data_IF_128738752706
#
_entry.id   IF_128738752706
#
_cell.length_a   1.000
_cell.length_b   1.000
_cell.length_c   1.000
_cell.angle_alpha   90.00
_cell.angle_beta   90.00
_cell.angle_gamma   90.00
#
_symmetry.space_group_name_H-M   'P 1'
#
loop_
_entity.id
_entity.type
_entity.pdbx_description
1 polymer ?
#
# COMPACT_ATOMS: atom_id res chain seq x y z
N UNK A 1 -31.06 0.39 37.52
CA UNK A 1 -32.18 1.14 36.44
C UNK A 1 -31.81 0.85 35.22
N UNK A 2 -32.42 0.05 34.76
CA UNK A 2 -32.39 -0.71 33.23
C UNK A 2 -32.25 0.54 32.46
N UNK A 3 -31.41 0.81 31.28
CA UNK A 3 -31.52 1.57 30.28
C UNK A 3 -33.07 2.19 29.60
N UNK A 4 -33.96 2.87 29.42
CA UNK A 4 -34.88 2.84 28.63
C UNK A 4 -34.92 2.59 26.91
N UNK A 5 -33.52 2.73 26.61
CA UNK A 5 -33.31 2.23 24.74
C UNK A 5 -33.37 0.71 25.27
N UNK A 6 -32.57 0.23 26.14
CA UNK A 6 -32.38 -1.72 26.42
C UNK A 6 -33.78 -1.69 26.43
N UNK A 7 -34.64 -1.20 27.92
CA UNK A 7 -35.96 -1.82 27.49
C UNK A 7 -36.82 -2.01 26.47
N UNK A 8 -37.38 -0.86 25.41
CA UNK A 8 -37.24 -0.44 24.36
C UNK A 8 -37.13 -1.68 23.18
N UNK A 9 -35.87 -1.87 23.15
CA UNK A 9 -35.39 -2.98 22.19
C UNK A 9 -35.74 -4.33 22.87
N UNK A 10 -35.66 -4.79 24.10
CA UNK A 10 -35.68 -6.18 24.55
C UNK A 10 -37.34 -6.45 24.22
N UNK A 11 -38.43 -5.41 24.49
CA UNK A 11 -39.47 -5.23 24.26
C UNK A 11 -39.68 -5.89 22.51
N UNK A 12 -39.46 -5.53 21.86
CA UNK A 12 -38.90 -5.44 20.60
C UNK A 12 -38.79 -6.72 20.04
N UNK A 13 -37.70 -7.02 20.80
CA UNK A 13 -37.05 -8.75 20.66
C UNK A 13 -37.92 -9.82 20.99
N UNK A 14 -38.95 -9.50 22.00
CA UNK A 14 -39.76 -10.34 22.44
C UNK A 14 -40.92 -10.15 21.59
N UNK A 15 -41.19 -9.91 21.00
CA UNK A 15 -42.62 -9.95 20.05
C UNK A 15 -41.76 -10.47 18.52
N UNK A 16 -40.63 -10.99 18.74
CA UNK A 16 -39.62 -12.33 17.63
C UNK A 16 -39.63 -11.41 16.50
N UNK A 17 -39.53 -10.24 16.77
CA UNK A 17 -39.56 -9.43 15.17
C UNK A 17 -38.99 -7.87 15.65
N UNK A 18 -37.51 -7.70 15.12
CA UNK A 18 -36.98 -6.02 15.48
C UNK A 18 -35.95 -5.76 13.68
N UNK A 19 -36.63 -4.64 13.51
CA UNK A 19 -35.94 -4.08 12.64
C UNK A 19 -34.92 -2.60 12.68
N UNK A 20 -33.65 -3.26 12.81
CA UNK A 20 -32.44 -2.36 12.57
C UNK A 20 -32.85 -0.91 12.01
N UNK A 21 -33.89 -0.19 12.83
CA UNK A 21 -33.64 0.74 11.94
C UNK A 21 -33.93 2.40 12.41
N UNK A 22 -33.64 3.62 12.60
CA UNK A 22 -33.56 4.88 13.07
C UNK A 22 -34.53 4.78 14.25
N UNK A 23 -35.80 4.27 14.10
CA UNK A 23 -36.73 4.45 15.26
C UNK A 23 -36.75 3.41 16.20
N UNK A 24 -36.10 2.15 15.75
CA UNK A 24 -35.92 1.05 16.84
C UNK A 24 -34.27 1.39 17.97
N UNK A 25 -33.18 1.36 17.09
CA UNK A 25 -31.97 1.87 17.59
C UNK A 25 -31.22 2.93 17.60
N UNK A 26 -31.88 4.25 17.24
CA UNK A 26 -31.55 5.78 16.96
C UNK A 26 -31.24 5.90 15.07
N UNK A 27 -30.93 7.28 14.88
CA UNK A 27 -30.11 7.34 13.72
C UNK A 27 -28.85 7.11 13.41
N UNK A 28 -28.33 7.37 14.54
CA UNK A 28 -26.56 7.08 14.77
C UNK A 28 -26.14 5.89 14.34
N UNK A 29 -26.92 5.07 14.94
CA UNK A 29 -26.60 3.13 14.71
C UNK A 29 -26.81 2.64 13.11
N UNK A 30 -28.08 3.04 13.04
CA UNK A 30 -29.07 2.63 11.89
C UNK A 30 -28.41 3.03 10.69
N UNK A 31 -27.67 4.75 10.66
CA UNK A 31 -26.75 5.08 9.52
C UNK A 31 -25.29 4.70 9.63
N UNK A 32 -24.70 3.53 10.71
CA UNK A 32 -23.85 3.11 10.72
C UNK A 32 -23.80 1.69 9.87
N UNK A 33 -25.15 0.51 10.27
CA UNK A 33 -25.65 -0.56 10.16
C UNK A 33 -25.80 -0.52 8.44
N UNK A 34 -26.81 0.80 8.20
CA UNK A 34 -27.43 0.95 6.38
C UNK A 34 -25.53 1.20 5.84
N UNK A 35 -24.75 2.09 6.49
CA UNK A 35 -23.45 1.82 5.54
C UNK A 35 -22.40 0.26 5.30
N UNK A 36 -22.94 -0.70 6.54
CA UNK A 36 -22.12 -1.58 6.11
C UNK A 36 -22.58 -2.58 5.69
N UNK A 37 -24.12 -2.66 5.71
CA UNK A 37 -24.90 -3.50 4.79
C UNK A 37 -25.87 -2.89 3.32
N UNK A 38 -24.91 -1.68 2.64
CA UNK A 38 -25.94 -0.93 1.90
C UNK A 38 -26.54 -1.85 1.16
N UNK A 39 -27.80 -1.09 1.18
CA UNK A 39 -29.09 -1.61 0.71
C UNK A 39 -30.04 -2.46 1.35
N UNK A 40 -29.39 -3.22 2.40
CA UNK A 40 -30.18 -3.89 3.49
C UNK A 40 -31.02 -3.70 4.34
N UNK A 41 -32.13 -3.25 4.48
CA UNK A 41 -32.62 -3.43 5.89
C UNK A 41 -32.66 -4.57 6.42
N UNK A 42 -31.50 -4.69 7.86
CA UNK A 42 -31.55 -6.12 8.78
C UNK A 42 -32.68 -6.31 10.17
N UNK A 43 -33.36 -7.21 9.95
CA UNK A 43 -34.83 -7.82 10.46
C UNK A 43 -34.41 -8.86 11.21
N UNK A 44 -34.49 -8.67 12.82
CA UNK A 44 -33.99 -9.65 13.41
C UNK A 44 -34.91 -10.50 13.07
N UNK A 45 -35.72 -11.42 13.51
CA UNK A 45 -36.40 -12.38 13.32
C UNK A 45 -36.25 -14.39 14.30
N UNK A 46 -37.23 -14.80 14.51
CA UNK A 46 -36.59 -16.05 15.64
C UNK A 46 -35.89 -15.70 16.47
N UNK A 47 -36.16 -14.93 17.06
CA UNK A 47 -35.28 -14.79 18.50
C UNK A 47 -35.83 -15.93 19.39
N UNK A 48 -34.42 -16.34 19.67
CA UNK A 48 -34.53 -17.83 20.77
C UNK A 48 -34.72 -16.79 22.56
N UNK A 49 -35.06 -17.55 23.28
CA UNK A 49 -35.76 -17.15 24.58
C UNK A 49 -35.05 -18.23 25.43
N UNK A 50 -34.48 -17.57 26.73
CA UNK A 50 -34.35 -15.98 27.01
C UNK A 50 -33.79 -15.63 26.47
N UNK A 51 -33.88 -14.08 26.54
CA UNK A 51 -33.30 -12.84 26.35
C UNK A 51 -32.17 -13.10 27.64
N UNK A 52 -30.39 -12.82 27.43
CA UNK A 52 -30.04 -12.68 28.59
C UNK A 52 -29.60 -11.09 29.01
N UNK A 53 -30.07 -11.13 30.02
CA UNK A 53 -30.04 -9.18 30.55
C UNK A 53 -28.86 -8.72 31.68
N UNK A 54 -28.29 -7.54 31.68
CA UNK A 54 -27.79 -6.82 32.82
C UNK A 54 -28.14 -5.43 32.35
N UNK A 55 -27.80 -4.71 33.89
CA UNK A 55 -28.46 -3.41 33.78
C UNK A 55 -28.14 -2.75 32.11
N UNK A 56 -26.90 -3.38 31.85
CA UNK A 56 -26.31 -2.46 30.55
C UNK A 56 -26.14 -2.91 29.48
N UNK A 57 -26.74 -4.22 29.39
CA UNK A 57 -26.44 -4.99 27.88
C UNK A 57 -27.75 -6.15 27.83
N UNK A 58 -28.00 -6.62 26.94
CA UNK A 58 -28.86 -7.39 26.38
C UNK A 58 -28.43 -8.35 25.07
N UNK A 59 -28.15 -9.52 25.44
CA UNK A 59 -27.32 -10.68 24.79
C UNK A 59 -28.41 -11.84 24.35
N UNK A 60 -28.91 -12.32 22.99
CA UNK A 60 -29.76 -12.79 22.13
C UNK A 60 -28.98 -13.32 20.73
N UNK A 61 -29.79 -14.31 20.25
CA UNK A 61 -29.82 -15.22 19.11
C UNK A 61 -30.99 -14.87 18.72
N UNK A 62 -30.76 -14.70 17.17
CA UNK A 62 -31.89 -14.44 16.71
C UNK A 62 -31.87 -15.35 15.00
N UNK A 63 -32.58 -14.67 14.09
CA UNK A 63 -32.39 -15.17 12.52
C UNK A 63 -32.29 -13.52 11.65
N UNK A 64 -31.77 -13.81 10.72
CA UNK A 64 -31.93 -12.42 9.94
C UNK A 64 -31.93 -13.14 8.65
N UNK A 65 -33.44 -13.10 7.37
CA UNK A 65 -33.83 -13.77 6.36
C UNK A 65 -32.69 -13.54 5.49
N UNK A 66 -31.99 -12.35 5.20
CA UNK A 66 -30.75 -12.47 4.02
C UNK A 66 -29.92 -11.49 4.48
N UNK A 67 -28.40 -12.04 5.02
CA UNK A 67 -27.35 -11.41 5.66
C UNK A 67 -26.25 -11.75 4.23
N UNK A 68 -25.27 -10.58 3.74
CA UNK A 68 -24.77 -10.47 2.17
C UNK A 68 -25.27 -12.28 1.56
N UNK A 69 -26.19 -11.90 1.06
CA UNK A 69 -26.79 -13.39 -0.14
C UNK A 69 -26.87 -14.32 0.84
N UNK A 70 -26.59 -14.28 1.88
CA UNK A 70 -26.89 -15.29 2.93
C UNK A 70 -28.61 -15.78 3.32
N UNK A 71 -29.55 -16.78 3.07
CA UNK A 71 -31.12 -16.45 3.76
C UNK A 71 -30.52 -17.46 5.29
N UNK A 72 -31.75 -17.27 5.77
CA UNK A 72 -32.39 -17.00 6.72
C UNK A 72 -30.87 -17.51 7.64
N UNK A 73 -29.23 -16.53 7.92
CA UNK A 73 -29.06 -16.90 8.47
C UNK A 73 -28.67 -16.06 10.48
N UNK A 74 -28.22 -17.68 10.90
CA UNK A 74 -28.07 -17.78 12.39
C UNK A 74 -27.60 -16.44 12.63
N UNK A 75 -27.36 -15.73 13.68
CA UNK A 75 -26.80 -14.75 14.00
C UNK A 75 -26.90 -14.67 15.78
N UNK A 76 -26.07 -13.92 16.81
CA UNK A 76 -25.99 -13.48 18.13
C UNK A 76 -25.45 -12.35 17.92
N UNK A 77 -25.77 -11.62 19.18
CA UNK A 77 -25.80 -10.10 19.36
C UNK A 77 -26.19 -9.85 20.64
N UNK A 78 -25.19 -8.27 21.00
CA UNK A 78 -25.32 -7.84 22.14
C UNK A 78 -25.85 -5.97 21.71
N UNK A 79 -26.83 -5.66 22.58
CA UNK A 79 -27.16 -4.14 22.34
C UNK A 79 -26.34 -4.18 23.49
N UNK A 80 -25.49 -3.20 24.13
CA UNK A 80 -25.57 -2.80 25.19
C UNK A 80 -25.26 -0.90 25.42
N UNK A 81 -25.10 -0.23 26.51
CA UNK A 81 -24.72 1.00 26.89
C UNK A 81 -23.24 1.39 27.32
N UNK A 82 -23.02 2.33 26.57
CA UNK A 82 -21.21 2.69 26.92
C UNK A 82 -21.06 4.26 26.49
N UNK A 83 -20.86 4.69 27.61
CA UNK A 83 -20.60 6.39 28.06
C UNK A 83 -22.18 6.98 27.40
N UNK A 84 -23.41 6.62 27.88
CA UNK A 84 -24.38 7.07 27.68
C UNK A 84 -24.89 6.37 26.41
N UNK A 85 -24.26 5.84 25.22
CA UNK A 85 -24.34 5.64 24.18
C UNK A 85 -24.83 4.35 23.87
N UNK A 86 -25.94 4.08 23.00
CA UNK A 86 -25.88 2.67 23.03
C UNK A 86 -25.49 2.17 21.51
N UNK A 87 -24.78 0.90 21.78
CA UNK A 87 -23.53 0.37 21.17
C UNK A 87 -24.26 -1.35 20.79
N UNK A 88 -23.68 -1.73 19.35
CA UNK A 88 -24.19 -3.11 18.85
C UNK A 88 -23.35 -4.09 18.67
N UNK A 89 -23.41 -5.16 18.87
CA UNK A 89 -22.46 -6.30 17.88
C UNK A 89 -23.04 -7.45 17.36
N UNK A 90 -23.33 -8.04 16.22
CA UNK A 90 -23.76 -8.64 15.52
C UNK A 90 -22.71 -9.51 15.08
N UNK A 91 -22.78 -10.75 15.56
CA UNK A 91 -21.92 -12.04 14.54
C UNK A 91 -22.59 -13.07 13.86
N UNK A 92 -22.21 -13.46 12.77
CA UNK A 92 -23.07 -14.58 12.13
C UNK A 92 -21.48 -15.03 11.65
N UNK A 93 -21.91 -16.88 11.42
CA UNK A 93 -21.18 -17.47 10.90
C UNK A 93 -21.53 -17.99 9.67
N UNK A 94 -20.71 -17.52 8.43
CA UNK A 94 -21.21 -17.81 7.00
C UNK A 94 -20.66 -19.09 6.71
N UNK A 95 -22.01 -19.62 5.94
CA UNK A 95 -21.78 -20.99 5.42
C UNK A 95 -20.16 -21.24 4.58
N UNK A 96 -19.89 -22.64 4.87
CA UNK A 96 -18.85 -22.60 4.14
C UNK A 96 -18.05 -22.60 2.71
N UNK A 97 -19.43 -22.44 1.95
CA UNK A 97 -19.70 -22.29 0.07
C UNK A 97 -19.26 -20.47 0.02
N UNK A 98 -20.11 -19.79 0.74
CA UNK A 98 -19.75 -18.18 0.93
C UNK A 98 -18.50 -17.60 0.34
N UNK A 99 -18.57 -16.70 -0.64
CA UNK A 99 -18.25 -16.41 -1.42
C UNK A 99 -18.11 -14.90 -1.75
N UNK A 100 -17.12 -13.68 -1.78
CA UNK A 100 -17.26 -12.62 -1.77
C UNK A 100 -18.24 -11.99 -2.91
N UNK A 101 -18.26 -12.98 -3.99
CA UNK A 101 -18.95 -12.99 -5.54
C UNK A 101 -20.83 -12.72 -4.96
N UNK A 102 -20.72 -13.53 -4.12
CA UNK A 102 -22.56 -13.68 -3.71
C UNK A 102 -23.04 -12.40 -3.10
N UNK A 103 -22.18 -11.60 -2.64
CA UNK A 103 -22.59 -10.15 -1.59
C UNK A 103 -22.11 -9.03 -2.02
N UNK A 104 -22.53 -7.48 -1.84
CA UNK A 104 -22.13 -6.76 -1.55
C UNK A 104 -20.25 -6.80 -0.72
N UNK A 105 -19.41 -5.56 -0.58
CA UNK A 105 -19.52 -4.91 -2.07
C UNK A 105 -19.21 -5.70 -3.54
N UNK A 106 -19.62 -4.73 -4.55
CA UNK A 106 -19.32 -4.83 -5.47
C UNK A 106 -17.92 -4.60 -6.12
N UNK A 107 -17.67 -6.05 -6.66
CA UNK A 107 -15.51 -5.46 -6.51
C UNK A 107 -15.65 -4.98 -7.70
N UNK A 108 -15.07 -4.33 -7.99
CA UNK A 108 -14.33 -3.93 -9.46
C UNK A 108 -13.40 -4.57 -10.57
N UNK A 109 -13.66 -5.07 -11.54
CA UNK A 109 -12.66 -5.74 -12.21
C UNK A 109 -11.36 -4.98 -12.39
N UNK A 110 -9.99 -6.12 -12.11
CA UNK A 110 -8.76 -5.38 -12.49
C UNK A 110 -8.12 -5.69 -13.80
N UNK A 111 -6.95 -4.86 -14.02
CA UNK A 111 -6.51 -5.11 -14.87
C UNK A 111 -5.14 -6.30 -15.07
N UNK A 112 -4.87 -7.21 -15.36
CA UNK A 112 -3.50 -7.76 -15.78
C UNK A 112 -2.68 -7.60 -16.43
N UNK A 113 -1.75 -7.61 -15.77
CA UNK A 113 -0.32 -6.61 -16.04
C UNK A 113 0.34 -7.78 -16.65
N UNK A 114 0.10 -8.88 -16.59
CA UNK A 114 0.71 -10.46 -17.24
C UNK A 114 0.66 -10.56 -19.13
N UNK A 115 -1.07 -9.35 -19.17
CA UNK A 115 -0.84 -9.64 -20.69
C UNK A 115 -0.82 -7.96 -21.10
N UNK A 116 -0.08 -7.46 -21.86
CA UNK A 116 0.14 -6.40 -22.91
C UNK A 116 -0.76 -6.81 -23.54
N UNK A 117 -1.40 -7.82 -24.38
CA UNK A 117 -2.18 -7.55 -25.37
C UNK A 117 -3.65 -7.01 -25.09
N UNK A 118 -4.38 -6.47 -26.85
CA UNK A 118 -5.59 -5.70 -26.69
C UNK A 118 -6.66 -6.45 -26.07
N UNK A 119 -6.30 -7.96 -25.86
CA UNK A 119 -7.75 -9.12 -25.31
C UNK A 119 -7.21 -8.84 -23.89
N UNK A 120 -6.67 -7.99 -22.98
CA UNK A 120 -6.43 -8.09 -21.76
C UNK A 120 -7.45 -7.75 -20.51
N UNK A 121 -8.71 -7.70 -20.93
CA UNK A 121 -9.92 -7.85 -20.48
C UNK A 121 -9.97 -7.56 -19.10
N UNK A 122 -10.80 -6.99 -18.49
CA UNK A 122 -11.29 -7.28 -16.83
C UNK A 122 -11.17 -8.43 -16.64
N UNK A 123 -10.11 -8.83 -15.73
CA UNK A 123 -10.58 -10.09 -14.86
C UNK A 123 -11.64 -9.31 -13.80
N UNK A 124 -12.57 -10.46 -12.79
CA UNK A 124 -13.13 -10.97 -12.20
C UNK A 124 -11.61 -11.00 -10.86
N UNK A 125 -12.33 -10.08 -9.82
CA UNK A 125 -11.56 -9.52 -8.66
C UNK A 125 -10.81 -11.19 -7.97
N UNK A 126 -9.63 -10.41 -7.42
CA UNK A 126 -9.08 -11.85 -6.84
C UNK A 126 -9.65 -12.97 -5.51
N UNK A 127 -10.53 -11.36 -4.97
CA UNK A 127 -11.02 -11.88 -3.99
C UNK A 127 -12.38 -13.00 -4.00
N UNK A 128 -13.13 -12.96 -5.38
CA UNK A 128 -13.85 -13.89 -6.27
C UNK A 128 -13.39 -14.89 -5.92
N UNK A 129 -11.78 -15.32 -6.30
CA UNK A 129 -10.91 -16.74 -5.99
C UNK A 129 -10.49 -17.09 -4.59
N UNK A 130 -11.13 -16.56 -3.60
CA UNK A 130 -10.25 -16.67 -2.48
C UNK A 130 -11.72 -18.15 -2.36
N UNK A 131 -10.42 -18.91 -1.39
CA UNK A 131 -11.40 -20.56 -0.58
C UNK A 131 -10.86 -20.42 0.58
N UNK A 132 -12.03 -20.61 1.50
CA UNK A 132 -11.55 -21.20 2.69
C UNK A 132 -11.68 -22.59 3.19
N UNK A 133 -11.03 -23.49 3.86
CA UNK A 133 -11.14 -24.59 4.52
C UNK A 133 -12.47 -25.17 4.95
N UNK A 134 -12.77 -26.31 4.15
CA UNK A 134 -14.33 -26.45 5.13
C UNK A 134 -14.69 -26.61 6.39
N UNK A 135 -13.79 -26.85 7.41
CA UNK A 135 -14.03 -26.97 8.72
C UNK A 135 -13.54 -25.77 9.28
N UNK A 136 -13.48 -24.54 8.49
CA UNK A 136 -13.43 -23.14 9.27
C UNK A 136 -14.08 -22.19 8.31
N UNK A 137 -15.56 -22.16 9.42
CA UNK A 137 -16.32 -21.03 8.42
C UNK A 137 -15.94 -19.52 8.56
N UNK A 138 -16.21 -18.52 7.50
CA UNK A 138 -16.27 -17.48 7.89
C UNK A 138 -16.83 -17.15 9.29
N UNK A 139 -16.24 -16.10 9.93
CA UNK A 139 -17.02 -15.41 11.39
C UNK A 139 -17.17 -13.61 10.23
N UNK A 140 -18.26 -13.71 10.62
CA UNK A 140 -18.44 -11.79 10.50
C UNK A 140 -19.21 -11.48 11.66
N UNK A 141 -18.13 -10.18 11.83
CA UNK A 141 -18.94 -9.58 13.08
C UNK A 141 -18.83 -8.22 12.97
N UNK A 142 -19.93 -7.68 12.66
CA UNK A 142 -20.64 -6.24 12.75
C UNK A 142 -20.07 -5.46 14.13
N UNK A 143 -19.44 -4.12 14.09
CA UNK A 143 -19.28 -4.08 15.47
C UNK A 143 -19.99 -2.28 15.63
N UNK A 144 -20.60 -1.94 15.91
CA UNK A 144 -20.70 -0.07 15.98
C UNK A 144 -19.74 0.73 16.87
N UNK A 145 -18.62 0.01 17.52
CA UNK A 145 -17.68 0.53 18.55
C UNK A 145 -16.57 0.02 17.56
N UNK A 146 -15.12 0.96 18.01
CA UNK A 146 -13.94 1.08 17.63
C UNK A 146 -13.07 0.27 18.61
N UNK A 147 -13.28 -1.14 18.51
CA UNK A 147 -12.40 -1.52 19.75
C UNK A 147 -10.68 -1.45 19.63
N UNK A 148 -10.04 -1.24 18.10
CA UNK A 148 -9.21 -0.97 17.93
C UNK A 148 -8.49 -0.03 18.77
N UNK A 149 -9.05 1.29 18.51
CA UNK A 149 -8.88 2.02 19.41
C UNK A 149 -9.33 2.27 21.15
N UNK A 150 -10.24 2.16 21.39
CA UNK A 150 -11.33 1.82 22.55
C UNK A 150 -11.35 0.27 23.23
N UNK A 151 -10.24 -0.39 23.81
CA UNK A 151 -10.75 -1.75 24.32
C UNK A 151 -11.65 -1.37 25.91
N UNK A 152 -11.86 -0.51 26.03
CA UNK A 152 -12.85 -0.54 27.26
C UNK A 152 -13.65 -1.64 27.26
N UNK A 153 -15.25 -1.62 26.22
CA UNK A 153 -16.03 -2.08 26.38
C UNK A 153 -15.42 -4.05 26.42
N UNK A 154 -14.16 -4.09 26.33
CA UNK A 154 -14.24 -5.38 25.29
C UNK A 154 -15.09 -6.91 25.91
N UNK A 155 -15.55 -6.38 27.24
CA UNK A 155 -16.37 -7.80 28.34
C UNK A 155 -17.16 -8.15 27.16
N UNK A 156 -17.86 -7.57 26.34
CA UNK A 156 -19.23 -7.86 25.55
C UNK A 156 -18.68 -8.41 24.32
N UNK A 157 -17.08 -8.00 23.79
CA UNK A 157 -16.92 -8.79 22.24
C UNK A 157 -16.12 -10.16 22.94
N UNK A 158 -15.78 -10.15 24.53
CA UNK A 158 -15.59 -11.97 24.74
C UNK A 158 -16.54 -12.20 25.62
N UNK A 159 -17.70 -11.72 25.48
CA UNK A 159 -19.24 -12.71 25.86
C UNK A 159 -19.86 -12.92 24.77
N UNK A 160 -19.58 -12.37 23.43
CA UNK A 160 -19.76 -12.77 22.22
C UNK A 160 -19.37 -14.04 21.19
N UNK A 161 -17.96 -13.91 21.73
CA UNK A 161 -16.62 -15.06 21.15
C UNK A 161 -15.47 -14.44 21.90
N UNK A 162 -15.30 -15.58 22.50
CA UNK A 162 -13.95 -15.64 23.41
C UNK A 162 -12.75 -15.38 22.20
N UNK A 163 -12.55 -15.92 20.94
CA UNK A 163 -11.77 -16.45 20.23
C UNK A 163 -11.31 -15.10 19.23
N UNK A 164 -11.83 -14.01 19.29
CA UNK A 164 -12.04 -12.92 18.41
C UNK A 164 -10.85 -12.12 19.07
N UNK A 165 -9.99 -11.63 18.40
CA UNK A 165 -8.82 -10.75 18.93
C UNK A 165 -9.54 -9.24 18.76
N UNK A 166 -9.52 -8.59 20.00
CA UNK A 166 -10.07 -7.37 20.48
C UNK A 166 -9.38 -6.50 19.90
N UNK A 167 -7.93 -6.10 19.91
CA UNK A 167 -7.42 -5.60 18.62
C UNK A 167 -7.43 -5.31 17.53
N UNK A 168 -7.86 -6.18 16.70
CA UNK A 168 -8.48 -6.33 15.79
C UNK A 168 -9.97 -5.83 14.80
N UNK A 169 -10.62 -5.95 16.00
CA UNK A 169 -12.09 -5.53 15.32
C UNK A 169 -12.32 -3.66 15.83
N UNK A 170 -12.58 -3.46 13.73
CA UNK A 170 -12.68 -1.96 13.45
C UNK A 170 -14.21 -2.13 13.68
N UNK A 171 -14.74 -0.82 14.49
CA UNK A 171 -15.83 -0.61 13.54
C UNK A 171 -16.26 -0.56 12.26
N UNK A 172 -17.77 -0.97 12.14
CA UNK A 172 -18.56 -1.29 10.86
C UNK A 172 -18.37 -2.86 10.66
N UNK A 173 -18.11 -3.11 9.39
CA UNK A 173 -18.35 -5.06 8.94
C UNK A 173 -16.50 -5.45 9.19
N UNK A 174 -16.20 -6.64 9.92
CA UNK A 174 -15.09 -7.05 9.76
C UNK A 174 -15.52 -8.80 9.76
N UNK A 175 -14.42 -9.84 9.71
CA UNK A 175 -14.03 -10.80 8.64
C UNK A 175 -13.16 -11.41 9.68
N UNK A 176 -13.17 -12.94 9.59
CA UNK A 176 -12.28 -14.10 11.14
C UNK A 176 -12.34 -15.46 9.81
N UNK A 177 -11.24 -15.69 9.39
CA UNK A 177 -10.98 -17.00 9.03
C UNK A 177 -10.00 -17.34 8.64
N UNK A 178 -9.57 -18.30 7.41
CA UNK A 178 -8.35 -19.19 6.82
C UNK A 178 -8.37 -18.97 5.70
N UNK A 179 -7.28 -18.97 4.86
CA UNK A 179 -7.30 -18.73 3.83
C UNK A 179 -7.09 -20.12 3.73
N UNK A 180 -7.24 -21.04 2.46
CA UNK A 180 -6.30 -22.68 2.19
C UNK A 180 -5.57 -22.31 0.81
N UNK A 181 -3.98 -22.15 1.17
CA UNK A 181 -3.27 -21.56 0.39
C UNK A 181 -3.22 -23.10 -1.08
N UNK A 182 -3.56 -24.15 -0.89
CA UNK A 182 -3.86 -25.01 -1.99
C UNK A 182 -4.34 -24.80 -3.16
N UNK A 183 -5.35 -23.64 -2.99
CA UNK A 183 -6.06 -23.26 -4.15
C UNK A 183 -5.55 -22.11 -4.34
N UNK A 184 -4.39 -21.55 -3.94
CA UNK A 184 -4.03 -20.15 -4.47
C UNK A 184 -2.20 -20.37 -4.72
N UNK A 185 -2.22 -21.22 -5.97
CA UNK A 185 -0.45 -21.59 -6.27
C UNK A 185 0.75 -20.60 -5.92
N UNK A 186 0.27 -19.35 -6.52
CA UNK A 186 1.19 -18.38 -6.44
C UNK A 186 1.19 -18.00 -5.20
N UNK A 187 0.58 -17.79 -4.10
CA UNK A 187 0.28 -17.21 -3.18
C UNK A 187 0.95 -18.33 -2.19
N UNK A 188 1.13 -19.84 -2.14
CA UNK A 188 1.91 -20.72 -1.34
C UNK A 188 2.78 -21.02 -1.98
N UNK A 189 3.10 -20.61 -2.97
CA UNK A 189 5.05 -20.30 -3.46
C UNK A 189 5.93 -19.04 -2.57
N UNK A 190 4.70 -18.25 -2.79
CA UNK A 190 5.18 -16.48 -1.84
C UNK A 190 5.74 -17.00 -0.52
N UNK A 191 4.50 -17.90 0.34
CA UNK A 191 4.11 -18.22 1.60
C UNK A 191 5.48 -19.31 1.91
N UNK A 192 5.65 -20.25 1.19
CA UNK A 192 6.90 -21.73 1.07
C UNK A 192 8.07 -20.41 1.33
N UNK A 193 8.13 -19.42 0.76
CA UNK A 193 9.58 -18.97 0.53
C UNK A 193 9.70 -18.14 1.66
N UNK A 194 8.55 -17.60 2.17
CA UNK A 194 8.70 -17.09 3.62
C UNK A 194 8.67 -18.00 4.77
N UNK A 195 9.30 -19.39 4.22
CA UNK A 195 9.58 -20.45 5.48
C UNK A 195 8.06 -20.23 6.10
N UNK A 196 6.68 -20.04 5.87
CA UNK A 196 5.56 -20.26 6.63
C UNK A 196 5.47 -21.97 5.74
N UNK A 197 4.80 -23.05 6.80
CA UNK A 197 4.76 -23.99 6.68
C UNK A 197 3.19 -24.94 6.87
N UNK A 198 2.39 -23.62 6.79
CA UNK A 198 0.90 -24.54 7.25
C UNK A 198 -0.19 -24.04 6.26
N UNK A 199 -0.22 -25.24 5.80
CA UNK A 199 -1.67 -24.94 4.02
C UNK A 199 -2.71 -24.48 4.25
N UNK A 200 -2.74 -23.10 5.33
CA UNK A 200 -3.75 -22.26 5.57
C UNK A 200 -3.08 -20.54 5.74
N UNK A 201 -3.38 -19.84 5.87
CA UNK A 201 -3.14 -18.47 6.46
C UNK A 201 -4.65 -18.31 6.97
N UNK A 202 -4.31 -17.69 8.45
CA UNK A 202 -5.37 -17.00 9.62
C UNK A 202 -5.52 -15.47 9.01
N UNK A 203 -7.00 -14.73 8.85
CA UNK A 203 -6.68 -13.56 8.56
C UNK A 203 -8.08 -12.82 9.11
N UNK A 204 -7.54 -11.28 9.64
CA UNK A 204 -8.34 -10.67 9.90
C UNK A 204 -8.67 -9.75 8.79
N UNK A 205 -9.81 -9.60 8.36
CA UNK A 205 -10.74 -8.83 7.58
C UNK A 205 -11.48 -8.02 8.26
N UNK A 206 -11.28 -6.63 7.49
CA UNK A 206 -12.70 -5.48 7.73
C UNK A 206 -12.79 -4.46 6.27
N UNK A 207 -14.02 -4.21 6.49
CA UNK A 207 -14.57 -3.06 5.31
C UNK A 207 -14.60 -1.61 5.65
N UNK A 208 -13.69 -0.84 5.12
CA UNK A 208 -12.78 0.03 5.15
C UNK A 208 -13.74 1.09 4.21
N UNK A 209 -14.74 1.88 4.87
CA UNK A 209 -15.49 2.51 4.38
C UNK A 209 -15.21 4.35 4.62
N UNK A 210 -14.78 4.92 4.25
CA UNK A 210 -14.68 5.99 3.64
C UNK A 210 -15.67 6.98 2.44
N UNK A 211 -16.07 8.39 2.78
CA UNK A 211 -17.16 9.08 1.80
C UNK A 211 -16.38 9.03 -0.10
N UNK A 212 -15.39 8.85 -0.11
CA UNK A 212 -14.72 8.79 -1.40
C UNK A 212 -14.25 7.30 -2.11
N UNK A 213 -14.17 6.54 -1.07
CA UNK A 213 -13.91 5.27 -1.73
C UNK A 213 -14.14 4.04 -0.31
N UNK A 214 -14.34 2.61 -0.61
CA UNK A 214 -14.94 1.32 0.02
C UNK A 214 -13.48 0.54 0.06
N UNK A 215 -13.41 -0.34 1.01
CA UNK A 215 -12.30 -0.92 0.70
C UNK A 215 -12.36 -2.38 1.57
N UNK A 216 -12.48 -3.61 1.00
CA UNK A 216 -12.39 -4.99 1.59
C UNK A 216 -10.81 -5.20 2.12
N UNK A 217 -9.93 -5.21 3.06
CA UNK A 217 -8.58 -5.43 3.84
C UNK A 217 -8.70 -6.80 4.03
N UNK A 218 -8.08 -7.53 4.05
CA UNK A 218 -8.00 -8.59 4.67
C UNK A 218 -6.57 -8.83 4.88
N UNK A 219 -6.00 -8.72 6.17
CA UNK A 219 -4.54 -8.85 6.90
C UNK A 219 -4.52 -10.19 7.56
N UNK A 220 -3.18 -10.63 7.30
CA UNK A 220 -2.66 -11.86 7.61
C UNK A 220 -1.43 -11.28 8.41
N UNK A 221 -1.30 -12.34 9.48
CA UNK A 221 0.24 -11.76 10.42
C UNK A 221 1.48 -12.68 10.11
N UNK A 222 2.34 -12.52 9.46
CA UNK A 222 3.56 -13.01 9.32
C UNK A 222 4.63 -12.76 9.72
N UNK A 223 5.35 -13.70 10.60
CA UNK A 223 6.84 -13.57 11.28
C UNK A 223 7.87 -14.38 10.43
N UNK A 224 8.52 -13.26 9.49
CA UNK A 224 9.68 -13.54 8.66
C UNK A 224 10.90 -12.76 8.18
N UNK A 225 11.79 -13.18 8.18
CA UNK A 225 12.91 -12.41 7.99
C UNK A 225 14.01 -13.19 6.76
N UNK A 226 14.29 -12.50 6.11
CA UNK A 226 15.11 -12.83 4.72
C UNK A 226 16.25 -12.17 4.49
N UNK A 227 17.34 -12.62 4.08
CA UNK A 227 18.75 -11.86 3.94
C UNK A 227 19.02 -12.53 2.42
N UNK A 228 18.98 -11.24 2.07
CA UNK A 228 20.01 -11.33 0.74
C UNK A 228 21.39 -10.80 0.49
N UNK A 229 22.17 -10.94 0.22
CA UNK A 229 23.97 -10.69 0.07
C UNK A 229 24.86 -10.45 0.86
N UNK A 230 23.55 -10.86 2.36
CA UNK A 230 24.91 -10.07 3.66
C UNK A 230 24.08 -8.86 3.82
N UNK A 231 23.64 -7.71 2.93
CA UNK A 231 23.23 -6.64 2.45
C UNK A 231 21.74 -6.12 2.78
N UNK A 232 20.58 -6.97 2.69
CA UNK A 232 19.66 -6.40 2.66
C UNK A 232 18.06 -7.78 3.61
N UNK A 233 18.14 -6.85 4.87
CA UNK A 233 17.34 -8.04 5.64
C UNK A 233 15.79 -7.98 5.49
N UNK A 234 15.46 -8.71 4.75
CA UNK A 234 13.94 -7.91 5.40
C UNK A 234 12.81 -8.77 6.27
N UNK A 235 12.29 -8.03 7.22
CA UNK A 235 11.81 -8.65 8.41
C UNK A 235 10.24 -8.25 7.85
N UNK A 236 9.42 -9.71 7.28
CA UNK A 236 7.92 -9.13 6.64
C UNK A 236 7.03 -9.71 7.97
N UNK A 237 5.99 -8.57 8.37
CA UNK A 237 5.14 -9.15 9.33
C UNK A 237 3.99 -9.15 9.29
N UNK A 238 3.67 -8.65 7.98
CA UNK A 238 1.95 -9.19 7.10
C UNK A 238 1.72 -9.13 6.55
N UNK A 239 1.10 -9.72 5.46
CA UNK A 239 0.36 -10.24 4.09
C UNK A 239 -0.95 -9.29 4.38
N UNK A 240 -1.33 -8.05 3.22
CA UNK A 240 -2.08 -7.73 3.09
C UNK A 240 -3.02 -8.14 1.58
N UNK A 241 -4.41 -8.32 1.43
CA UNK A 241 -5.23 -8.57 0.31
C UNK A 241 -6.15 -7.85 0.70
N UNK A 242 -6.22 -6.27 -0.35
CA UNK A 242 -7.35 -5.37 -0.31
C UNK A 242 -8.30 -5.40 -1.79
N UNK A 243 -8.99 -4.89 -1.73
CA UNK A 243 -9.57 -4.52 -2.90
C UNK A 243 -10.51 -3.23 -2.82
N UNK A 244 -10.37 -2.24 -3.46
CA UNK A 244 -11.24 -1.04 -3.30
C UNK A 244 -12.04 -0.43 -4.58
N UNK A 245 -12.93 0.21 -3.96
CA UNK A 245 -13.91 1.04 -4.93
C UNK A 245 -13.72 2.48 -5.01
N UNK A 246 -13.15 3.55 -5.38
CA UNK A 246 -13.32 4.96 -5.36
C UNK A 246 -14.52 5.60 -6.69
N UNK A 247 -15.05 6.45 -6.11
CA UNK A 247 -15.70 7.65 -6.59
C UNK A 247 -14.88 8.78 -7.92
N UNK A 248 -13.77 8.90 -7.40
CA UNK A 248 -12.71 10.04 -7.86
C UNK A 248 -11.62 9.43 -8.36
N UNK A 249 -10.86 8.06 -8.01
CA UNK A 249 -9.71 7.62 -9.11
C UNK A 249 -9.58 6.45 -9.77
N UNK A 250 -9.04 7.22 -11.18
CA UNK A 250 -8.69 6.05 -11.37
C UNK A 250 -7.84 4.91 -11.05
N UNK A 251 -7.37 5.01 -10.52
CA UNK A 251 -6.68 3.50 -9.81
C UNK A 251 -6.85 3.16 -8.45
N UNK A 252 -8.23 2.20 -8.97
CA UNK A 252 -8.71 1.45 -7.93
C UNK A 252 -8.45 0.23 -8.28
N UNK A 253 -7.89 -0.59 -7.38
CA UNK A 253 -7.13 -1.97 -7.48
C UNK A 253 -7.30 -2.72 -6.35
N UNK A 254 -7.75 -3.85 -6.85
CA UNK A 254 -7.22 -5.18 -5.88
C UNK A 254 -5.50 -5.25 -6.02
N UNK A 255 -5.03 -5.91 -4.78
CA UNK A 255 -3.56 -6.06 -4.78
C UNK A 255 -3.34 -6.98 -3.55
N UNK A 256 -2.18 -7.62 -3.55
CA UNK A 256 -1.43 -8.28 -2.62
C UNK A 256 -0.14 -7.45 -1.89
N UNK A 257 -0.36 -7.16 -1.13
CA UNK A 257 0.94 -6.44 -0.21
C UNK A 257 1.75 -7.21 1.08
N UNK A 258 2.96 -7.04 0.75
CA UNK A 258 3.57 -7.55 2.55
C UNK A 258 4.41 -6.52 2.93
N UNK A 259 4.09 -6.17 4.40
CA UNK A 259 4.31 -5.23 5.02
C UNK A 259 5.41 -5.20 5.86
N UNK A 260 6.56 -4.66 6.45
CA UNK A 260 7.65 -5.11 6.87
C UNK A 260 8.91 -4.52 7.36
N UNK A 261 10.10 -4.69 7.47
CA UNK A 261 10.84 -3.51 7.12
C UNK A 261 12.00 -4.06 6.96
N UNK A 262 13.02 -3.14 6.09
CA UNK A 262 14.40 -4.04 5.36
C UNK A 262 15.26 -3.24 6.78
N UNK A 263 16.41 -4.06 6.71
CA UNK A 263 17.95 -3.43 7.44
C UNK A 263 18.51 -3.15 6.08
N UNK A 264 19.97 -2.34 6.28
CA UNK A 264 20.60 -2.23 4.85
C UNK A 264 21.86 -2.50 5.79
N UNK A 265 22.89 -3.58 5.51
CA UNK A 265 24.35 -3.40 5.95
C UNK A 265 24.11 -3.84 8.02
N UNK A 266 25.20 -3.09 8.47
CA UNK A 266 24.98 -3.45 10.25
C UNK A 266 23.66 -2.10 10.50
N UNK A 267 22.85 -1.89 9.65
CA UNK A 267 21.88 -0.78 10.41
C UNK A 267 20.85 -1.84 11.57
N UNK A 268 20.94 -1.60 12.74
CA UNK A 268 20.21 -1.48 13.45
C UNK A 268 18.70 -1.44 13.83
N UNK A 269 18.36 -0.18 12.29
CA UNK A 269 16.66 0.14 12.86
C UNK A 269 16.08 0.15 11.63
N UNK A 270 15.15 -1.09 11.54
CA UNK A 270 14.80 -1.28 10.13
C UNK A 270 13.90 -0.16 9.86
N UNK A 271 13.83 0.10 8.37
CA UNK A 271 12.81 0.67 7.96
C UNK A 271 11.23 0.32 7.03
N UNK A 272 10.64 0.89 7.12
CA UNK A 272 9.52 0.29 6.36
C UNK A 272 9.64 0.31 5.08
N UNK A 273 8.86 -0.88 4.49
CA UNK A 273 9.13 -1.31 3.19
C UNK A 273 7.69 -2.06 3.10
N UNK A 274 7.25 -1.88 1.89
CA UNK A 274 5.59 -2.62 1.40
C UNK A 274 6.45 -3.29 -0.12
N UNK A 275 6.18 -4.81 -0.31
CA UNK A 275 6.39 -5.47 -1.37
C UNK A 275 5.22 -5.84 -1.99
N UNK A 276 4.78 -4.76 -3.01
CA UNK A 276 3.65 -4.95 -4.03
C UNK A 276 3.62 -6.02 -4.65
N UNK A 277 3.06 -7.09 -4.66
CA UNK A 277 2.46 -8.44 -6.19
C UNK A 277 1.88 -7.72 -6.91
N UNK A 278 1.75 -6.75 -7.79
CA UNK A 278 1.24 -6.41 -8.86
C UNK A 278 0.00 -7.73 -9.48
N UNK A 279 -0.98 -7.91 -9.71
CA UNK A 279 -2.03 -8.51 -10.07
C UNK A 279 -1.75 -8.70 -11.44
N UNK A 280 -1.25 -10.51 -11.80
CA UNK A 280 -0.83 -11.14 -12.53
C UNK A 280 0.68 -10.80 -13.27
N UNK A 281 0.79 -10.55 -12.33
CA UNK A 281 2.48 -10.42 -12.22
C UNK A 281 3.69 -11.41 -12.13
N UNK A 282 4.48 -11.95 -12.81
CA UNK A 282 5.61 -12.97 -12.28
C UNK A 282 6.76 -11.94 -11.69
N UNK A 283 6.68 -10.98 -11.22
CA UNK A 283 7.45 -10.27 -10.19
C UNK A 283 6.70 -9.27 -9.13
N UNK A 284 7.35 -9.31 -7.63
CA UNK A 284 7.22 -8.61 -6.84
C UNK A 284 7.88 -7.63 -7.04
N UNK A 285 7.30 -6.63 -6.09
CA UNK A 285 7.94 -5.42 -6.53
C UNK A 285 8.13 -4.77 -4.88
N UNK A 286 9.64 -4.61 -4.64
CA UNK A 286 9.63 -4.43 -3.17
C UNK A 286 9.84 -2.16 -3.48
N UNK A 287 8.97 -1.66 -2.63
CA UNK A 287 8.59 -0.14 -2.59
C UNK A 287 9.15 0.41 -1.55
N UNK A 288 10.23 1.43 -1.38
CA UNK A 288 10.50 1.76 -0.39
C UNK A 288 9.65 3.32 0.20
N UNK A 289 9.06 3.33 1.09
CA UNK A 289 7.93 4.75 1.12
C UNK A 289 8.58 5.62 1.51
N UNK A 290 10.13 5.61 2.26
CA UNK A 290 10.87 6.64 2.82
C UNK A 290 12.10 6.58 2.28
N UNK A 291 13.37 8.03 2.07
CA UNK A 291 14.58 7.96 1.95
C UNK A 291 15.18 6.97 3.19
N UNK A 292 15.81 6.17 2.92
CA UNK A 292 16.87 5.26 4.15
C UNK A 292 18.45 6.05 4.10
N UNK A 293 18.63 6.07 4.96
CA UNK A 293 20.12 6.35 5.59
C UNK A 293 21.56 5.85 5.32
N UNK A 294 22.15 6.41 4.16
CA UNK A 294 22.94 6.27 3.52
C UNK A 294 24.11 5.17 4.10
N UNK A 295 24.19 4.13 4.60
CA UNK A 295 25.69 2.65 5.44
C UNK A 295 26.51 3.46 4.47
N UNK A 296 27.26 3.60 3.75
CA UNK A 296 28.64 4.08 3.14
C UNK A 296 28.40 3.13 1.36
N UNK A 297 29.78 3.32 0.44
CA UNK A 297 29.16 2.45 -0.40
C UNK A 297 30.40 1.12 -0.25
N UNK A 298 31.01 0.88 1.09
CA UNK A 298 31.06 -0.36 1.09
C UNK A 298 30.51 -1.31 1.28
N UNK A 299 29.48 -0.79 2.11
CA UNK A 299 28.19 -1.90 1.88
C UNK A 299 27.70 -2.77 0.77
N UNK A 300 27.87 -1.63 -0.45
CA UNK A 300 27.44 -2.26 -2.12
C UNK A 300 28.52 -3.22 -2.76
N UNK A 301 29.34 -3.49 -2.25
CA UNK A 301 31.04 -3.39 -2.67
C UNK A 301 30.78 -4.51 -3.56
N UNK A 302 30.20 -6.07 -2.99
CA UNK A 302 29.77 -7.27 -3.76
C UNK A 302 28.71 -7.38 -4.60
N UNK A 303 27.75 -6.28 -4.62
CA UNK A 303 26.47 -6.07 -5.35
C UNK A 303 27.13 -5.39 -6.42
N UNK A 304 27.79 -3.91 -6.66
CA UNK A 304 27.91 -2.92 -7.26
C UNK A 304 29.44 -3.08 -7.39
N UNK A 305 29.94 -4.02 -7.76
CA UNK A 305 31.27 -4.52 -7.68
C UNK A 305 31.96 -3.69 -9.59
N UNK A 306 33.20 -2.84 -9.34
CA UNK A 306 33.36 -2.09 -10.69
C UNK A 306 32.66 -0.89 -10.79
N UNK A 307 31.57 -0.75 -10.70
CA UNK A 307 30.54 0.19 -10.52
C UNK A 307 30.76 1.36 -9.42
N UNK A 308 31.28 1.58 -8.17
CA UNK A 308 31.23 2.08 -7.02
C UNK A 308 32.58 3.35 -7.27
N UNK A 309 32.33 4.37 -6.61
CA UNK A 309 33.00 5.71 -6.97
C UNK A 309 34.51 5.49 -6.38
N UNK A 310 34.14 4.92 -5.30
CA UNK A 310 35.45 4.57 -4.77
C UNK A 310 36.58 3.71 -5.19
N UNK A 311 35.84 2.77 -5.92
CA UNK A 311 36.99 1.42 -7.18
C UNK A 311 37.36 1.73 -8.52
N UNK A 312 37.34 3.16 -8.94
CA UNK A 312 37.98 3.44 -9.98
C UNK A 312 38.40 4.87 -9.86
N UNK A 313 39.57 4.94 -10.14
CA UNK A 313 40.07 6.14 -10.83
C UNK A 313 39.49 7.04 -12.03
N UNK A 314 38.65 6.11 -12.66
CA UNK A 314 37.71 6.36 -13.79
C UNK A 314 36.23 7.12 -13.25
N UNK A 315 35.53 7.31 -12.54
CA UNK A 315 34.30 7.21 -11.83
C UNK A 315 34.46 9.03 -12.25
N UNK A 316 33.23 9.37 -12.78
CA UNK A 316 32.89 10.91 -13.21
C UNK A 316 32.81 11.70 -11.92
N UNK A 317 32.46 11.67 -10.89
CA UNK A 317 32.29 12.53 -9.94
C UNK A 317 33.48 12.27 -8.64
N UNK A 318 33.75 13.49 -8.07
CA UNK A 318 34.07 13.19 -7.07
C UNK A 318 33.31 13.77 -5.81
N UNK A 319 32.24 12.34 -5.07
CA UNK A 319 31.41 12.22 -4.45
C UNK A 319 31.59 12.94 -2.89
N UNK A 320 32.75 13.04 -2.50
CA UNK A 320 33.73 13.76 -1.29
C UNK A 320 32.97 14.48 -1.02
N UNK A 321 32.11 15.60 -1.88
CA UNK A 321 31.22 16.99 -2.03
C UNK A 321 30.12 16.98 -1.95
N UNK A 322 29.43 16.27 -1.79
CA UNK A 322 28.16 15.91 -1.76
C UNK A 322 27.96 15.54 -0.69
N UNK A 323 26.98 16.49 0.49
CA UNK A 323 26.77 16.40 1.52
C UNK A 323 25.85 14.93 2.39
N UNK A 324 25.65 14.76 3.24
CA UNK A 324 24.62 13.48 4.04
C UNK A 324 24.17 12.54 2.66
N UNK A 325 24.50 11.72 2.11
CA UNK A 325 23.29 10.61 1.55
C UNK A 325 22.41 10.07 2.24
N UNK A 326 21.82 9.71 1.23
CA UNK A 326 20.59 8.86 1.30
C UNK A 326 20.43 8.08 0.15
N UNK A 327 19.88 6.59 0.59
CA UNK A 327 19.09 6.02 -0.45
C UNK A 327 17.62 6.11 -0.70
N UNK A 328 17.87 7.01 -2.15
CA UNK A 328 16.43 7.49 -2.55
C UNK A 328 15.18 6.74 -3.06
N UNK A 329 16.14 5.65 -3.68
CA UNK A 329 15.09 4.69 -4.19
C UNK A 329 15.75 3.21 -3.94
N UNK A 330 14.64 2.05 -3.39
CA UNK A 330 15.47 0.84 -3.06
C UNK A 330 14.53 0.08 -3.86
N UNK A 331 14.45 -0.72 -5.04
CA UNK A 331 13.45 -1.89 -5.43
C UNK A 331 14.14 -3.05 -5.84
N UNK A 332 13.57 -3.87 -4.94
CA UNK A 332 13.48 -5.46 -5.74
C UNK A 332 13.01 -5.79 -6.46
N UNK A 333 12.88 -6.75 -7.65
CA UNK A 333 12.05 -7.34 -8.66
C UNK A 333 12.45 -8.85 -7.89
N UNK A 334 11.67 -9.63 -7.73
CA UNK A 334 10.93 -10.97 -7.38
C UNK A 334 10.81 -11.89 -8.85
N UNK A 335 11.56 -12.74 -9.37
CA UNK A 335 10.77 -13.22 -10.40
C UNK A 335 10.44 -14.55 -9.72
N UNK A 336 9.19 -15.18 -9.82
CA UNK A 336 8.61 -16.22 -9.47
C UNK A 336 9.07 -17.69 -9.98
N UNK A 337 9.65 -17.27 -11.31
CA UNK A 337 9.94 -18.96 -11.79
C UNK A 337 10.98 -19.04 -12.58
N UNK A 338 12.16 -19.21 -11.72
CA UNK A 338 12.26 -20.11 -10.49
C UNK A 338 12.18 -18.40 -9.20
N UNK A 339 12.14 -18.75 -8.15
CA UNK A 339 11.77 -17.54 -7.54
C UNK A 339 13.32 -17.16 -7.05
N UNK A 340 13.86 -16.23 -7.27
CA UNK A 340 14.63 -15.51 -7.34
C UNK A 340 14.82 -13.60 -7.50
N UNK A 341 15.58 -12.81 -6.63
CA UNK A 341 15.81 -11.93 -7.02
C UNK A 341 16.01 -11.79 -8.47
N UNK A 342 15.29 -10.75 -9.45
CA UNK A 342 15.99 -10.80 -11.22
C UNK A 342 16.42 -9.62 -11.52
N UNK A 343 16.28 -8.66 -10.49
CA UNK A 343 16.44 -7.34 -10.77
C UNK A 343 16.24 -5.94 -9.59
N UNK A 344 17.44 -5.28 -9.50
CA UNK A 344 17.48 -4.26 -8.58
C UNK A 344 17.73 -3.06 -8.98
N UNK A 345 16.73 -1.65 -8.58
CA UNK A 345 17.10 -0.41 -8.73
C UNK A 345 17.58 -0.09 -7.35
N UNK A 346 18.65 0.68 -7.00
CA UNK A 346 19.20 1.67 -6.06
C UNK A 346 19.52 2.80 -6.12
N UNK A 347 18.92 3.65 -6.11
CA UNK A 347 19.44 5.27 -6.02
C UNK A 347 19.60 5.72 -4.86
N UNK A 348 20.99 6.38 -4.78
CA UNK A 348 21.49 7.27 -3.79
C UNK A 348 21.71 8.73 -4.11
N UNK A 349 21.19 9.22 -3.29
CA UNK A 349 21.64 10.83 -3.70
C UNK A 349 21.52 11.70 -2.49
N UNK A 350 21.91 13.29 -2.61
CA UNK A 350 21.60 13.86 -1.24
C UNK A 350 20.09 14.23 -0.89
N UNK A 351 19.98 14.65 0.81
CA UNK A 351 18.41 14.49 1.23
C UNK A 351 17.73 15.63 0.42
N UNK A 352 16.56 15.40 0.92
CA UNK A 352 15.21 16.14 -0.18
C UNK A 352 15.85 17.94 0.40
N UNK A 353 15.44 18.11 -0.98
CA UNK A 353 16.02 20.23 -1.06
C UNK A 353 17.38 20.35 -1.10
N UNK A 354 17.90 19.34 -1.35
CA UNK A 354 19.59 20.05 -1.56
C UNK A 354 19.92 20.36 -2.45
N UNK A 355 20.60 21.57 -2.87
CA UNK A 355 20.73 22.46 -3.78
C UNK A 355 22.22 22.43 -4.04
N UNK A 356 22.59 22.97 -5.39
CA UNK A 356 24.15 23.41 -5.82
C UNK A 356 24.37 24.56 -6.63
N UNK A 357 24.40 25.65 -6.52
CA UNK A 357 24.45 26.70 -7.31
C UNK A 357 25.78 26.53 -7.84
N UNK A 358 25.44 26.88 -9.21
CA UNK A 358 26.57 26.56 -10.12
C UNK A 358 26.81 28.48 -10.83
N UNK A 359 26.49 28.90 -11.09
CA UNK A 359 26.28 30.17 -11.31
C UNK A 359 25.13 30.97 -11.06
N UNK A 360 25.78 31.50 -9.68
CA UNK A 360 24.80 32.40 -8.66
C UNK A 360 23.34 31.50 -8.64
N UNK A 361 22.49 31.98 -8.78
CA UNK A 361 20.56 31.82 -8.88
C UNK A 361 20.51 30.88 -10.19
N UNK A 362 21.00 31.39 -11.00
CA UNK A 362 20.30 31.20 -12.66
C UNK A 362 20.83 30.08 -13.06
N UNK A 363 21.83 29.05 -12.37
CA UNK A 363 22.02 27.78 -12.62
C UNK A 363 22.37 27.04 -11.22
N UNK A 364 21.36 26.18 -11.05
CA UNK A 364 21.53 25.10 -9.74
C UNK A 364 21.07 23.93 -10.18
N UNK A 365 21.72 23.21 -9.72
CA UNK A 365 21.41 21.88 -9.50
C UNK A 365 20.90 21.35 -8.63
N UNK A 366 19.03 20.96 -8.73
CA UNK A 366 18.26 20.67 -7.89
C UNK A 366 17.98 19.29 -7.11
N UNK A 367 18.84 18.34 -7.99
CA UNK A 367 18.84 16.89 -7.98
C UNK A 367 19.86 16.15 -8.43
N UNK A 368 20.19 15.05 -7.85
CA UNK A 368 21.53 14.47 -8.36
C UNK A 368 20.90 12.94 -7.22
N UNK A 369 20.95 11.88 -8.23
CA UNK A 369 20.94 10.75 -7.91
C UNK A 369 22.11 9.92 -8.98
N UNK A 370 22.49 9.05 -7.90
CA UNK A 370 23.44 7.78 -8.26
C UNK A 370 22.55 6.83 -8.65
N UNK A 371 22.37 6.26 -9.44
CA UNK A 371 21.74 4.74 -10.20
C UNK A 371 22.24 3.93 -10.34
N UNK A 372 21.72 2.77 -9.73
CA UNK A 372 22.10 1.33 -10.12
C UNK A 372 20.87 0.43 -10.51
N UNK A 373 21.18 -0.17 -11.56
CA UNK A 373 20.34 -1.30 -12.15
C UNK A 373 21.02 -2.07 -12.04
N UNK A 374 20.48 -3.50 -11.53
CA UNK A 374 21.49 -4.60 -11.51
C UNK A 374 20.60 -5.80 -11.46
N UNK A 375 21.05 -6.20 -13.15
CA UNK A 375 20.34 -7.92 -13.14
C UNK A 375 21.06 -8.49 -12.50
N UNK A 376 21.25 -9.67 -11.80
CA UNK A 376 22.00 -11.01 -11.47
C UNK A 376 21.45 -12.10 -12.36
N UNK A 377 22.31 -12.73 -13.09
CA UNK A 377 22.89 -13.03 -13.80
C UNK A 377 22.44 -13.08 -15.87
N UNK A 378 22.87 -11.77 -15.73
CA UNK A 378 23.03 -10.69 -17.14
C UNK A 378 24.18 -11.14 -17.14
N UNK A 379 24.95 -10.98 -18.43
CA UNK A 379 26.31 -11.07 -19.03
C UNK A 379 26.69 -9.01 -18.55
N UNK A 380 26.25 -8.47 -18.34
CA UNK A 380 25.87 -7.30 -18.63
C UNK A 380 25.30 -6.62 -17.39
N UNK A 381 25.36 -7.04 -15.95
CA UNK A 381 24.30 -7.34 -14.59
C UNK A 381 24.42 -5.56 -14.00
N UNK A 382 25.68 -4.79 -14.22
CA UNK A 382 25.11 -3.75 -13.57
C UNK A 382 24.99 -2.18 -14.45
N UNK A 383 23.99 -1.73 -14.55
CA UNK A 383 24.20 -0.15 -15.31
C UNK A 383 23.94 0.99 -14.45
N UNK A 384 25.05 1.60 -14.89
CA UNK A 384 24.91 3.26 -13.91
C UNK A 384 24.33 4.03 -14.54
N UNK A 385 23.71 5.11 -13.69
CA UNK A 385 23.09 6.16 -14.50
C UNK A 385 23.80 7.54 -13.02
N UNK A 386 23.89 8.62 -14.02
CA UNK A 386 23.62 9.79 -13.27
C UNK A 386 22.77 10.48 -13.61
N UNK A 387 21.87 10.74 -13.01
CA UNK A 387 20.41 11.09 -12.96
C UNK A 387 20.29 13.12 -11.76
N UNK A 388 19.93 13.91 -12.93
CA UNK A 388 19.78 14.77 -12.22
C UNK A 388 18.98 16.24 -13.06
N UNK A 389 18.66 17.01 -12.09
CA UNK A 389 17.88 17.95 -12.28
C UNK A 389 18.77 19.57 -12.38
N UNK A 390 18.55 20.08 -13.33
CA UNK A 390 19.03 21.93 -13.71
C UNK A 390 18.06 22.67 -13.73
N UNK A 391 17.79 23.51 -12.31
CA UNK A 391 17.77 25.18 -12.68
C UNK A 391 17.91 25.63 -13.40
N UNK A 392 17.55 26.15 -14.82
CA UNK A 392 18.23 27.32 -15.66
C UNK A 392 17.40 28.28 -15.91
N UNK A 393 17.76 29.40 -15.37
CA UNK A 393 17.08 30.70 -15.62
C UNK A 393 15.88 30.66 -15.18
N UNK A 394 14.89 29.68 -14.11
CA UNK A 394 13.44 29.43 -13.71
C UNK A 394 13.15 28.42 -14.50
N UNK A 395 13.85 27.46 -15.28
CA UNK A 395 13.15 26.11 -16.08
C UNK A 395 13.89 25.24 -15.46
N UNK A 396 13.13 24.06 -15.23
CA UNK A 396 13.85 22.64 -15.06
C UNK A 396 14.51 21.90 -15.98
N UNK A 397 15.20 21.87 -16.27
CA UNK A 397 15.85 20.84 -17.21
C UNK A 397 16.65 19.76 -16.25
N UNK A 398 15.86 18.23 -16.93
CA UNK A 398 16.27 16.92 -16.22
C UNK A 398 17.31 16.22 -17.01
N UNK A 399 18.30 15.71 -16.60
CA UNK A 399 19.29 14.88 -17.22
C UNK A 399 19.66 13.74 -16.77
N UNK A 400 20.05 13.37 -17.63
CA UNK A 400 20.75 11.71 -17.60
C UNK A 400 22.01 11.16 -18.24
N UNK A 401 22.77 10.79 -17.32
CA UNK A 401 24.20 10.29 -18.10
C UNK A 401 24.09 9.10 -17.69
N UNK A 402 24.99 7.98 -18.99
CA UNK A 402 25.01 6.54 -18.84
C UNK A 402 26.24 5.72 -19.06
N UNK A 403 26.58 4.99 -18.26
CA UNK A 403 28.10 4.56 -18.13
C UNK A 403 28.38 3.54 -19.37
N UNK A 404 29.44 3.33 -19.79
CA UNK A 404 30.80 3.81 -19.20
C UNK A 404 31.12 4.86 -20.58
N UNK A 405 30.04 5.41 -21.08
CA UNK A 405 30.35 6.29 -21.98
C UNK A 405 29.74 7.79 -21.49
N UNK A 406 29.32 8.31 -20.38
CA UNK A 406 28.99 9.06 -20.25
C UNK A 406 28.30 10.40 -21.05
N UNK A 407 27.83 10.68 -21.82
CA UNK A 407 27.18 10.95 -22.61
C UNK A 407 26.05 12.07 -21.54
N UNK A 408 26.12 12.58 -21.35
CA UNK A 408 24.96 13.58 -20.84
C UNK A 408 23.82 14.30 -21.95
N UNK A 409 22.99 13.84 -21.27
CA UNK A 409 21.41 14.26 -21.88
C UNK A 409 20.92 15.07 -21.11
N UNK A 410 19.95 16.19 -21.20
CA UNK A 410 19.01 16.62 -20.81
C UNK A 410 18.11 17.51 -21.71
N UNK A 411 16.85 17.62 -21.38
CA UNK A 411 15.80 18.11 -21.49
C UNK A 411 15.00 19.11 -21.03
N UNK A 412 14.46 20.35 -21.47
CA UNK A 412 13.59 21.08 -21.00
C UNK A 412 11.89 20.35 -20.35
N UNK A 413 11.88 20.80 -19.35
CA UNK A 413 10.31 19.58 -19.07
C UNK A 413 9.34 20.34 -19.46
N UNK A 414 8.32 19.58 -19.71
CA UNK A 414 6.85 19.98 -20.59
C UNK A 414 6.32 21.03 -20.14
N UNK A 415 5.42 22.07 -20.42
CA UNK A 415 5.50 23.41 -20.69
C UNK A 415 6.25 24.58 -19.43
N UNK A 416 7.33 24.04 -19.54
CA UNK A 416 9.16 25.08 -18.75
C UNK A 416 8.91 26.01 -19.68
N UNK A 417 9.31 26.95 -19.07
CA UNK A 417 10.21 28.45 -20.41
C UNK A 417 11.74 28.54 -19.18
N UNK A 418 12.70 28.89 -19.86
CA UNK A 418 14.34 29.44 -19.16
C UNK A 418 14.39 30.69 -19.68
N UNK A 419 14.39 31.63 -19.08
CA UNK A 419 13.94 33.11 -19.09
C UNK A 419 15.82 33.40 -18.94
N UNK A 420 16.65 33.58 -20.53
CA UNK A 420 17.98 33.99 -21.09
C UNK A 420 18.91 34.92 -20.18
N UNK A 421 17.81 36.11 -20.14
CA UNK A 421 17.96 36.84 -19.36
C UNK A 421 18.37 36.77 -17.76
N UNK A 422 17.85 35.95 -17.11
CA UNK A 422 18.36 36.06 -15.47
C UNK A 422 19.87 35.40 -15.91
N UNK A 423 20.21 34.43 -16.66
CA UNK A 423 21.31 33.74 -16.79
C UNK A 423 22.68 34.78 -17.43
N UNK A 424 21.53 35.64 -18.17
CA UNK A 424 23.12 36.63 -18.83
C UNK A 424 23.33 37.91 -17.83
N UNK A 425 21.90 38.37 -16.99
CA UNK A 425 22.33 39.50 -16.03
C UNK A 425 23.07 38.73 -14.50
N UNK A 426 23.46 37.47 -14.45
CA UNK A 426 24.35 36.84 -13.20
C UNK A 426 25.67 36.70 -13.99
N UNK A 427 26.07 37.07 -15.92
CA UNK A 427 27.45 36.69 -16.19
C UNK A 427 27.47 38.76 -16.08
N UNK A 428 26.62 39.32 -16.62
CA UNK A 428 27.04 40.76 -16.82
C UNK A 428 25.98 41.79 -15.92
N UNK A 429 26.50 41.84 -14.88
CA UNK A 429 25.83 42.53 -14.06
C UNK A 429 25.16 44.14 -14.59
N UNK A 430 23.94 44.56 -14.45
CA UNK A 430 23.08 45.70 -15.11
C UNK A 430 23.42 45.37 -17.08
N UNK A 431 23.25 44.24 -17.45
CA UNK A 431 23.19 43.62 -19.09
C UNK A 431 21.32 44.27 -19.19
N UNK A 432 21.40 45.96 -20.28
CA UNK A 432 19.66 45.74 -19.93
C UNK A 432 19.64 45.16 -21.48
N UNK A 433 18.97 43.75 -20.95
CA UNK A 433 18.65 42.79 -22.15
C UNK A 433 17.12 42.80 -22.56
N UNK A 434 16.58 42.14 -23.40
CA UNK A 434 15.30 41.89 -24.40
C UNK A 434 14.59 40.61 -23.62
N UNK A 435 13.24 40.36 -22.85
CA UNK A 435 13.09 39.50 -22.44
C UNK A 435 12.67 37.98 -23.58
N UNK A 436 14.24 37.33 -23.16
CA UNK A 436 13.77 36.04 -24.22
C UNK A 436 13.37 34.68 -23.51
N UNK A 437 12.15 34.25 -23.67
CA UNK A 437 12.14 32.71 -23.35
C UNK A 437 12.76 31.34 -24.17
N UNK A 438 12.98 30.49 -23.44
CA UNK A 438 13.00 29.64 -24.60
C UNK A 438 12.20 28.38 -24.50
N UNK A 439 11.76 27.63 -25.23
CA UNK A 439 10.47 26.92 -25.35
C UNK A 439 11.12 25.74 -25.39
N UNK A 440 12.55 25.17 -25.81
CA UNK A 440 13.05 23.62 -25.90
C UNK A 440 14.61 24.20 -25.97
N UNK A 441 15.08 23.15 -24.83
CA UNK A 441 16.48 23.14 -24.90
C UNK A 441 16.78 22.12 -24.64
N UNK A 442 18.18 21.50 -25.32
CA UNK A 442 18.44 19.78 -25.30
C UNK A 442 19.79 20.47 -24.77
N UNK A 443 20.62 19.91 -23.53
CA UNK A 443 21.57 20.07 -23.27
C UNK A 443 22.67 18.56 -23.67
N UNK A 444 24.02 18.62 -24.15
CA UNK A 444 24.81 17.43 -24.51
C UNK A 444 25.96 17.69 -24.09
N UNK A 445 26.74 16.69 -22.98
CA UNK A 445 27.79 16.83 -22.74
C UNK A 445 28.52 15.48 -22.72
N UNK A 446 30.36 15.75 -22.93
CA UNK A 446 30.87 14.83 -23.14
C UNK A 446 31.92 15.14 -22.12
N UNK A 447 31.55 14.48 -20.47
CA UNK A 447 32.44 14.72 -19.73
C UNK A 447 33.74 14.03 -19.42
N UNK A 448 34.27 13.30 -20.33
CA UNK A 448 35.82 12.52 -20.15
C UNK A 448 36.35 13.55 -21.36
N UNK A 449 35.77 14.47 -22.27
CA UNK A 449 36.37 15.53 -23.32
C UNK A 449 36.41 17.10 -22.80
N UNK A 450 35.49 17.25 -21.39
CA UNK A 450 35.02 18.45 -21.13
C UNK A 450 34.41 19.29 -21.94
N UNK A 451 33.52 18.78 -22.27
CA UNK A 451 32.74 19.44 -23.68
C UNK A 451 31.01 19.75 -23.48
N UNK A 452 30.64 20.77 -23.38
CA UNK A 452 29.05 21.07 -23.39
C UNK A 452 28.89 21.88 -24.72
N UNK A 453 27.34 21.13 -24.88
CA UNK A 453 27.02 22.55 -26.08
C UNK A 453 25.43 22.52 -25.86
N UNK A 454 25.40 23.04 -26.14
CA UNK A 454 23.91 23.50 -25.95
C UNK A 454 23.07 23.54 -27.19
N UNK A 455 21.83 23.14 -27.28
CA UNK A 455 21.07 23.25 -28.43
C UNK A 455 19.88 23.90 -28.17
N UNK A 456 19.44 24.70 -28.98
CA UNK A 456 18.33 25.80 -28.74
C UNK A 456 17.28 25.09 -30.24
N UNK A 457 15.86 25.15 -29.73
CA UNK A 457 15.29 24.87 -31.26
C UNK A 457 14.33 25.90 -30.72
N UNK A 458 14.50 27.20 -32.15
CA UNK A 458 13.29 28.12 -32.16
C UNK A 458 12.61 27.60 -33.18
N UNK A 459 11.05 26.67 -32.62
CA UNK A 459 9.88 27.08 -33.69
C UNK A 459 9.26 28.49 -34.11
N UNK A 460 9.53 28.92 -34.92
CA UNK A 460 9.38 30.55 -35.66
C UNK A 460 8.14 29.97 -35.86
#
# INVERSE_FOLDING_TARGET
MINPNLQSIKNQLHLGHLTLDQNAIGSALANQLQQAFSGEILQLEEVKQPIAETDDSLHFQARIPSLLGVRLQAVEGIFFVYNGQLEYLLKATLPKVWDFSWSYPDLPDYTNFGNLGPDAGNQSSLFYDLRFPADKPMVLVFSSHNFQKDQTPKSYLTLLDTTLNISKIHQGLNFVSEIALSEMPLLDTLIEFAGYQDLSLPFYGYLNQQPEYEEIRLEIELNFTKTYEDIFSFGISSLVLHTSISLYANYIGSGISFLGGVSIGTSKTPKNVEIVWPVGSTQLIIENAEPIPFPGFDTFTNLLSGHLPNNSDTFPLAINSLSTLEIRELSLHLSLSPLRVSYIVLSIGPTANWNQPLLGKALTIEDLLLRWEVSPGDPTPIRFYLLSAFNVGGGLVNASAVFPDFAFYGELGLYQTIALEQIIEEIIPNAHLPHISILDLAISADIKREHLTYAISNYT
#
